data_IF_579003711633
#
_entry.id   IF_579003711633
#
_cell.length_a   1.000
_cell.length_b   1.000
_cell.length_c   1.000
_cell.angle_alpha   90.00
_cell.angle_beta   90.00
_cell.angle_gamma   90.00
#
_symmetry.space_group_name_H-M   'P 1'
#
loop_
_entity.id
_entity.type
_entity.pdbx_description
1 polymer ?
#
# COMPACT_ATOMS: atom_id res chain seq x y z
N UNK A 1 -13.67 27.88 -27.95
CA UNK A 1 -13.23 26.92 -27.21
C UNK A 1 -13.23 28.04 -25.70
N UNK A 2 -14.03 27.40 -24.91
CA UNK A 2 -14.25 28.33 -23.81
C UNK A 2 -12.46 28.03 -22.76
N UNK A 3 -12.07 28.28 -22.62
CA UNK A 3 -11.15 28.22 -21.22
C UNK A 3 -11.43 27.29 -20.05
N UNK A 4 -10.95 26.17 -19.71
CA UNK A 4 -11.61 25.36 -19.30
C UNK A 4 -11.69 26.21 -17.24
N UNK A 5 -12.71 26.16 -16.70
CA UNK A 5 -12.88 26.85 -15.88
C UNK A 5 -11.88 26.29 -14.62
N UNK A 6 -11.28 27.22 -13.57
CA UNK A 6 -10.47 26.59 -12.89
C UNK A 6 -11.48 26.25 -11.66
N UNK A 7 -11.75 24.68 -11.26
CA UNK A 7 -11.89 24.29 -9.80
C UNK A 7 -10.53 24.24 -9.28
N UNK A 8 -10.87 25.05 -7.53
CA UNK A 8 -10.11 24.99 -6.96
C UNK A 8 -10.03 23.61 -5.82
N UNK A 9 -8.84 22.61 -5.53
CA UNK A 9 -8.41 21.84 -5.18
C UNK A 9 -9.04 21.81 -3.76
N UNK A 10 -10.19 20.79 -3.08
CA UNK A 10 -10.49 21.30 -1.59
C UNK A 10 -9.77 20.77 -0.86
N UNK A 11 -8.33 20.59 -1.25
CA UNK A 11 -7.56 20.38 -0.10
C UNK A 11 -6.13 21.06 -0.60
N UNK A 12 -6.22 22.24 -1.62
CA UNK A 12 -5.19 23.53 -2.15
C UNK A 12 -5.06 24.07 -0.24
N UNK A 13 -3.73 24.02 0.04
CA UNK A 13 -3.50 24.71 1.54
C UNK A 13 -3.32 23.90 2.44
N UNK A 14 -3.65 22.62 2.54
CA UNK A 14 -3.52 21.72 3.74
C UNK A 14 -2.10 21.05 3.62
N UNK A 15 -1.48 21.61 5.07
CA UNK A 15 -0.31 21.02 5.04
C UNK A 15 0.38 20.40 6.47
N UNK A 16 -1.13 20.01 7.26
CA UNK A 16 -1.23 18.72 7.91
C UNK A 16 -1.88 17.35 7.78
N UNK A 17 -1.28 16.22 7.72
CA UNK A 17 -2.07 15.00 7.93
C UNK A 17 -3.37 14.83 8.12
N UNK A 18 -3.56 15.70 9.86
CA UNK A 18 -4.67 15.42 10.64
C UNK A 18 -6.00 16.42 9.72
N UNK A 19 -5.80 17.01 9.04
CA UNK A 19 -6.36 18.28 8.16
C UNK A 19 -7.37 17.56 7.08
N UNK A 20 -6.41 16.33 6.75
CA UNK A 20 -6.72 15.38 5.84
C UNK A 20 -8.41 15.20 5.65
N UNK A 21 -9.26 15.33 4.60
CA UNK A 21 -10.79 14.41 4.36
C UNK A 21 -10.86 12.65 5.11
N UNK A 22 -11.54 12.53 4.82
CA UNK A 22 -11.81 11.23 5.43
C UNK A 22 -11.73 10.51 5.02
N UNK A 23 -10.70 9.29 4.70
CA UNK A 23 -10.16 8.61 3.67
C UNK A 23 -10.96 7.46 3.04
N UNK A 24 -11.17 7.62 1.78
CA UNK A 24 -12.25 6.33 1.23
C UNK A 24 -11.84 5.17 1.84
N UNK A 25 -12.54 3.78 1.96
CA UNK A 25 -12.35 3.15 2.86
C UNK A 25 -12.32 1.66 1.31
N UNK A 26 -11.55 0.94 0.37
CA UNK A 26 -11.53 -0.55 -0.19
C UNK A 26 -11.54 -1.35 0.28
N UNK A 27 -12.87 -2.39 0.61
CA UNK A 27 -12.76 -3.98 1.17
C UNK A 27 -11.53 -4.88 0.54
N UNK A 28 -10.51 -5.65 0.96
CA UNK A 28 -10.32 -6.78 0.57
C UNK A 28 -10.54 -7.66 1.28
N UNK A 29 -11.15 -9.21 0.93
CA UNK A 29 -11.15 -10.22 1.63
C UNK A 29 -10.26 -11.55 1.06
N UNK A 30 -9.60 -11.80 1.93
CA UNK A 30 -8.77 -12.95 1.94
C UNK A 30 -9.03 -14.19 2.95
N UNK A 31 -10.27 -14.80 3.10
CA UNK A 31 -11.03 -14.68 4.23
C UNK A 31 -11.40 -16.65 3.17
N UNK A 32 -10.74 -17.41 3.92
CA UNK A 32 -10.82 -19.01 3.45
C UNK A 32 -10.96 -19.75 4.55
N UNK A 33 -11.93 -20.66 4.54
CA UNK A 33 -12.03 -21.63 5.55
C UNK A 33 -10.61 -22.81 5.71
N UNK A 34 -10.22 -23.06 4.55
CA UNK A 34 -8.72 -23.81 4.79
C UNK A 34 -7.72 -23.30 3.65
N UNK A 35 -6.82 -23.70 4.30
CA UNK A 35 -5.51 -23.30 3.41
C UNK A 35 -4.03 -24.76 3.71
N UNK A 36 -3.55 -24.98 2.37
CA UNK A 36 -2.58 -25.75 2.52
C UNK A 36 -1.52 -25.54 3.63
N UNK A 37 -0.75 -26.45 4.67
CA UNK A 37 0.29 -25.69 5.37
C UNK A 37 1.43 -25.46 4.58
N UNK A 38 2.00 -24.76 4.82
CA UNK A 38 3.39 -24.11 3.59
C UNK A 38 4.19 -24.83 4.34
N UNK A 39 4.14 -25.42 5.62
CA UNK A 39 5.56 -26.43 5.93
C UNK A 39 5.27 -28.47 5.23
N UNK A 40 4.09 -28.46 5.49
CA UNK A 40 3.91 -30.12 5.64
C UNK A 40 2.89 -30.37 4.35
N UNK A 41 2.06 -29.54 3.89
CA UNK A 41 1.20 -29.45 2.40
C UNK A 41 -0.01 -29.91 2.98
N UNK A 42 -0.15 -30.22 4.71
CA UNK A 42 -1.96 -30.72 5.11
C UNK A 42 -2.39 -29.95 5.58
N UNK A 43 -3.99 -30.06 5.19
CA UNK A 43 -5.02 -28.98 5.21
C UNK A 43 -4.80 -28.36 7.03
N UNK A 44 -4.76 -27.10 6.38
CA UNK A 44 -4.67 -26.43 7.71
C UNK A 44 -6.27 -25.37 8.08
N UNK A 45 -6.64 -25.45 9.06
CA UNK A 45 -8.51 -24.72 9.28
C UNK A 45 -7.93 -23.51 10.05
N UNK A 46 -8.44 -22.61 9.56
CA UNK A 46 -8.99 -21.40 10.02
C UNK A 46 -9.72 -21.52 11.69
N UNK A 47 -8.83 -20.54 12.14
CA UNK A 47 -9.04 -20.70 13.77
C UNK A 47 -8.83 -19.23 14.45
N UNK A 48 -9.26 -18.26 13.32
CA UNK A 48 -9.04 -17.16 13.28
C UNK A 48 -9.15 -15.81 12.38
N UNK A 49 -9.55 -14.57 12.34
CA UNK A 49 -9.82 -13.28 11.43
C UNK A 49 -8.80 -12.82 11.64
N UNK A 50 -7.65 -11.85 11.01
CA UNK A 50 -6.78 -10.57 10.98
C UNK A 50 -7.25 -9.75 10.49
N UNK A 51 -7.35 -8.48 10.17
CA UNK A 51 -7.14 -7.19 9.68
C UNK A 51 -5.70 -6.16 9.66
N UNK A 52 -5.90 -5.89 8.88
CA UNK A 52 -4.64 -4.96 8.36
C UNK A 52 -5.27 -4.01 7.50
N UNK A 53 -4.82 -2.41 7.41
CA UNK A 53 -5.25 -1.43 6.71
C UNK A 53 -4.28 -0.87 5.98
N UNK A 54 -4.10 -0.88 4.72
CA UNK A 54 -2.76 0.10 3.92
C UNK A 54 -3.15 0.89 3.09
N UNK A 55 -2.32 1.98 2.83
CA UNK A 55 -2.57 2.99 2.26
C UNK A 55 -2.26 2.54 0.69
N UNK A 56 -3.38 3.48 0.00
CA UNK A 56 -3.27 2.82 -1.14
C UNK A 56 -3.21 4.44 -2.24
N UNK A 57 -3.16 4.37 -3.64
CA UNK A 57 -3.12 5.49 -4.17
C UNK A 57 -4.74 5.71 -4.79
N UNK A 58 -5.48 7.10 -4.44
CA UNK A 58 -6.61 7.98 -4.67
C UNK A 58 -6.03 8.48 -6.24
N UNK A 59 -7.47 9.03 -6.68
CA UNK A 59 -7.39 10.35 -7.74
C UNK A 59 -7.63 11.38 -7.00
N UNK A 60 -7.36 12.60 -7.80
CA UNK A 60 -7.80 13.51 -8.07
C UNK A 60 -9.49 14.21 -7.81
N UNK A 61 -10.00 13.07 -8.96
CA UNK A 61 -11.72 13.23 -8.66
C UNK A 61 -12.09 13.22 -7.68
N UNK A 62 -11.69 12.05 -6.75
CA UNK A 62 -12.12 11.57 -5.66
C UNK A 62 -11.59 12.42 -4.45
N UNK A 63 -10.60 13.56 -4.61
CA UNK A 63 -10.16 14.18 -3.65
C UNK A 63 -9.86 13.67 -2.06
N UNK A 64 -9.76 12.53 -2.01
CA UNK A 64 -9.96 11.80 -0.56
C UNK A 64 -8.37 11.17 -0.29
N UNK A 65 -7.89 10.93 0.50
CA UNK A 65 -6.90 9.35 0.52
C UNK A 65 -7.85 8.35 0.51
N UNK A 66 -7.17 7.19 0.43
CA UNK A 66 -7.77 5.89 -0.13
C UNK A 66 -7.33 4.64 1.06
N UNK A 67 -7.64 4.42 1.95
CA UNK A 67 -7.26 2.97 2.58
C UNK A 67 -7.93 1.89 1.92
N UNK A 68 -7.00 0.81 1.72
CA UNK A 68 -7.18 -0.78 1.69
C UNK A 68 -7.38 -1.43 2.77
N UNK A 69 -8.51 -1.86 2.88
CA UNK A 69 -9.25 -3.06 4.50
C UNK A 69 -9.20 -4.09 4.27
N UNK A 70 -7.57 -4.80 4.45
CA UNK A 70 -7.84 -6.31 4.16
C UNK A 70 -7.67 -6.94 5.71
N UNK A 71 -9.17 -7.94 5.32
CA UNK A 71 -9.65 -8.95 6.15
C UNK A 71 -8.82 -10.10 5.75
N UNK A 72 -8.05 -10.89 6.18
CA UNK A 72 -7.55 -12.02 6.20
C UNK A 72 -7.75 -13.18 7.32
N UNK A 73 -7.35 -14.67 6.90
CA UNK A 73 -7.90 -15.43 7.74
C UNK A 73 -6.32 -16.28 8.32
N UNK A 74 -6.15 -16.80 9.78
CA UNK A 74 -5.35 -17.30 10.30
C UNK A 74 -5.59 -18.80 10.60
N UNK A 75 -4.68 -19.26 10.62
CA UNK A 75 -4.93 -20.77 10.18
C UNK A 75 -4.04 -21.53 11.20
N UNK A 76 -4.18 -23.07 11.60
CA UNK A 76 -3.08 -23.63 12.59
C UNK A 76 -3.76 -25.21 11.63
N UNK A 77 -2.17 -25.37 11.43
CA UNK A 77 -2.26 -26.97 10.74
C UNK A 77 -2.78 -28.05 11.91
N UNK A 78 -3.58 -29.12 11.90
CA UNK A 78 -3.46 -30.21 12.60
C UNK A 78 -2.23 -30.70 12.80
N UNK A 79 -1.53 -31.27 11.93
CA UNK A 79 -0.52 -32.11 12.16
C UNK A 79 0.68 -31.72 12.55
N UNK A 80 1.19 -29.89 11.84
CA UNK A 80 2.75 -29.90 12.61
C UNK A 80 2.37 -28.50 13.63
N UNK A 81 1.22 -28.30 13.76
CA UNK A 81 0.73 -27.47 14.75
C UNK A 81 1.53 -25.76 14.39
N UNK A 82 1.42 -26.10 12.94
CA UNK A 82 2.53 -24.27 12.26
C UNK A 82 1.12 -23.44 12.87
N UNK A 83 1.26 -22.32 13.19
CA UNK A 83 0.27 -20.87 12.46
C UNK A 83 1.01 -20.22 11.26
N UNK A 84 -0.15 -20.06 10.40
CA UNK A 84 -0.12 -18.74 9.26
C UNK A 84 -1.01 -18.16 9.00
N UNK A 85 -0.54 -17.01 8.33
CA UNK A 85 -1.67 -16.01 8.24
C UNK A 85 -2.18 -16.50 6.77
N UNK A 86 -3.40 -15.95 5.96
CA UNK A 86 -3.84 -15.85 4.45
C UNK A 86 -2.03 -15.03 4.07
N UNK A 87 -2.10 -15.51 2.67
CA UNK A 87 -0.97 -14.33 1.80
C UNK A 87 -2.24 -13.54 1.36
N UNK A 88 -1.29 -11.82 1.89
CA UNK A 88 -1.29 -10.66 1.51
C UNK A 88 -0.13 -10.23 1.10
N UNK A 89 0.83 -10.76 0.76
CA UNK A 89 2.08 -10.32 0.12
C UNK A 89 1.94 -9.64 -1.81
N UNK A 90 1.21 -10.14 -2.32
CA UNK A 90 0.51 -9.63 -3.64
C UNK A 90 -0.23 -8.41 -3.40
N UNK A 91 -0.17 -7.56 -2.25
CA UNK A 91 -1.13 -6.61 -1.84
C UNK A 91 0.36 -5.66 -1.15
N UNK A 92 0.98 -6.09 -0.26
CA UNK A 92 2.13 -4.90 0.54
C UNK A 92 3.18 -6.06 0.90
N UNK A 93 4.27 -5.34 0.77
CA UNK A 93 5.44 -6.24 1.65
C UNK A 93 5.10 -6.82 3.20
N UNK A 94 5.54 -7.56 3.78
CA UNK A 94 5.57 -7.41 5.04
C UNK A 94 5.89 -6.78 5.83
N UNK A 95 4.76 -6.46 6.71
CA UNK A 95 5.29 -5.32 7.87
C UNK A 95 4.77 -3.60 7.62
N UNK A 96 4.93 -3.68 6.22
CA UNK A 96 4.61 -2.22 4.83
C UNK A 96 2.75 -1.82 5.88
N UNK A 97 2.76 -0.44 5.39
CA UNK A 97 1.77 0.41 5.51
C UNK A 97 1.15 0.57 4.11
N UNK A 98 1.71 0.93 3.27
CA UNK A 98 1.49 1.39 1.76
C UNK A 98 1.22 -0.44 1.16
N UNK A 99 0.53 -0.20 0.28
CA UNK A 99 0.44 -1.17 -1.12
C UNK A 99 1.79 -0.85 -2.23
N UNK A 100 2.00 -2.21 -2.63
CA UNK A 100 2.87 -2.31 -3.77
C UNK A 100 3.08 -1.03 -5.05
N UNK A 101 1.76 -0.77 -5.26
CA UNK A 101 1.26 0.41 -6.00
C UNK A 101 1.82 1.72 -5.74
N UNK A 102 1.93 2.29 -4.36
CA UNK A 102 2.37 3.24 -4.23
C UNK A 102 3.76 3.53 -3.38
N UNK A 103 4.20 2.08 -3.21
CA UNK A 103 5.65 1.81 -3.69
C UNK A 103 6.40 2.12 -5.19
N UNK A 104 5.63 0.91 -6.11
CA UNK A 104 6.01 1.75 -7.53
C UNK A 104 6.27 2.87 -8.24
N UNK A 105 4.59 3.76 -7.79
CA UNK A 105 4.74 4.99 -8.21
C UNK A 105 5.68 5.80 -7.58
N UNK A 106 6.13 5.76 -6.07
CA UNK A 106 6.95 6.33 -5.46
C UNK A 106 8.95 6.11 -6.16
N UNK A 107 9.23 5.13 -6.26
CA UNK A 107 10.47 5.06 -6.90
C UNK A 107 10.45 5.06 -8.50
N UNK A 108 9.31 4.92 -8.91
CA UNK A 108 9.18 5.67 -10.60
C UNK A 108 9.85 7.25 -10.62
N UNK A 109 8.99 8.13 -9.79
CA UNK A 109 9.16 9.38 -9.52
C UNK A 109 10.82 9.87 -9.21
N UNK A 110 11.37 8.86 -8.49
CA UNK A 110 12.31 9.48 -7.87
C UNK A 110 13.83 8.79 -9.51
N UNK A 111 13.66 7.27 -9.52
CA UNK A 111 14.38 6.74 -10.36
C UNK A 111 14.06 6.90 -12.10
N UNK A 112 12.85 7.32 -12.16
CA UNK A 112 12.44 7.94 -13.27
C UNK A 112 12.46 9.46 -14.18
N UNK A 113 11.49 10.12 -13.23
CA UNK A 113 11.56 11.22 -12.82
C UNK A 113 12.38 12.19 -12.37
N UNK A 114 13.57 11.42 -12.22
CA UNK A 114 14.39 12.14 -11.75
C UNK A 114 14.02 13.32 -10.35
N UNK A 115 12.89 12.93 -9.73
CA UNK A 115 12.27 14.19 -8.47
C UNK A 115 13.40 13.87 -7.47
N UNK A 116 13.60 14.64 -6.57
CA UNK A 116 13.84 14.58 -5.50
C UNK A 116 13.10 14.24 -4.28
N UNK A 117 13.23 13.22 -3.21
CA UNK A 117 12.55 12.69 -2.21
C UNK A 117 11.36 13.56 -1.71
N UNK A 118 11.75 14.51 -1.77
CA UNK A 118 10.81 15.43 -0.47
C UNK A 118 9.54 15.96 -2.20
N UNK A 119 10.14 16.52 -2.77
CA UNK A 119 9.54 16.81 -4.09
C UNK A 119 8.39 15.26 -4.75
N UNK A 120 8.98 14.25 -4.80
CA UNK A 120 8.20 12.95 -5.01
C UNK A 120 7.05 12.83 -3.56
N UNK A 121 7.32 12.91 -2.74
CA UNK A 121 6.68 12.57 -1.15
C UNK A 121 5.49 13.81 -1.91
N UNK A 122 5.60 15.59 -2.08
CA UNK A 122 4.57 16.09 -2.45
C UNK A 122 3.72 15.81 -3.95
N UNK A 123 4.59 15.17 -4.73
CA UNK A 123 3.99 15.25 -6.38
C UNK A 123 2.66 13.51 -5.62
N UNK A 124 3.24 12.32 -4.42
CA UNK A 124 2.51 11.53 -4.24
C UNK A 124 0.81 12.25 -3.57
N UNK A 125 1.23 13.15 -2.56
CA UNK A 125 0.34 13.72 -2.20
C UNK A 125 -1.09 14.31 -3.45
N UNK A 126 -0.20 15.18 -3.76
CA UNK A 126 -1.35 16.11 -5.11
C UNK A 126 -1.73 15.59 -6.19
N UNK A 127 -1.13 14.32 -6.50
CA UNK A 127 -1.55 13.51 -7.60
C UNK A 127 -2.11 12.41 -7.18
N UNK A 128 -1.83 11.54 -6.45
CA UNK A 128 -2.10 10.79 -5.31
C UNK A 128 -3.13 10.76 -4.41
N UNK A 129 -3.45 11.47 -3.81
CA UNK A 129 -3.73 11.90 -2.09
C UNK A 129 -2.78 10.61 -1.14
N UNK A 130 -1.96 10.28 -1.28
CA UNK A 130 -1.01 9.38 -0.20
C UNK A 130 0.04 10.22 0.14
N UNK A 131 0.24 10.60 1.16
CA UNK A 131 1.33 10.78 2.07
C UNK A 131 2.21 9.75 2.11
N UNK A 132 3.48 9.80 1.73
CA UNK A 132 4.42 9.08 2.22
C UNK A 132 5.66 9.61 2.45
N UNK A 133 6.39 9.65 4.18
CA UNK A 133 7.55 10.27 4.67
C UNK A 133 8.62 10.05 3.97
N UNK A 134 9.28 11.08 3.38
CA UNK A 134 11.15 10.85 2.91
C UNK A 134 11.53 9.34 2.84
N UNK A 135 12.17 9.77 4.52
CA UNK A 135 12.54 7.89 4.72
C UNK A 135 12.02 6.87 4.15
N UNK A 136 10.97 7.26 4.01
CA UNK A 136 9.98 5.47 3.67
C UNK A 136 10.43 5.39 1.89
N UNK A 137 10.35 6.37 1.08
CA UNK A 137 11.04 6.94 0.15
C UNK A 137 12.46 6.10 -0.37
N UNK A 138 12.87 7.12 0.13
CA UNK A 138 14.33 6.18 0.09
C UNK A 138 14.34 4.98 0.85
N UNK A 139 14.04 4.32 1.53
CA UNK A 139 14.36 3.06 1.97
C UNK A 139 13.56 2.22 0.62
N UNK A 140 12.40 2.55 0.64
CA UNK A 140 12.47 1.67 -1.12
C UNK A 140 13.06 1.71 -2.84
N UNK A 141 13.41 3.28 -3.12
CA UNK A 141 14.68 3.28 -3.86
C UNK A 141 15.79 2.63 -3.71
N UNK A 142 16.09 2.69 -2.41
CA UNK A 142 17.66 1.95 -2.15
C UNK A 142 17.09 0.07 -2.37
N UNK A 143 16.09 -0.11 -1.57
CA UNK A 143 16.06 -1.61 -1.57
C UNK A 143 15.69 -2.19 -3.53
N UNK A 144 14.86 -1.03 -4.32
CA UNK A 144 14.89 -1.43 -5.55
C UNK A 144 16.28 -1.73 -6.51
N UNK A 145 17.17 -0.74 -6.30
CA UNK A 145 18.11 -0.29 -6.73
C UNK A 145 19.50 -1.66 -6.13
N UNK A 146 19.10 -1.71 -4.96
CA UNK A 146 20.24 -3.20 -4.38
C UNK A 146 19.13 -4.71 -5.26
N UNK A 147 17.65 -4.48 -5.53
CA UNK A 147 17.41 -5.88 -6.33
C UNK A 147 17.90 -5.45 -7.87
N UNK A 148 18.09 -4.71 -8.78
CA UNK A 148 18.70 -3.96 -10.15
C UNK A 148 19.92 -4.38 -10.26
N UNK A 149 21.23 -4.40 -9.12
CA UNK A 149 22.35 -4.93 -9.11
C UNK A 149 22.43 -6.37 -9.26
N UNK A 150 21.69 -7.29 -8.41
CA UNK A 150 21.69 -8.54 -8.87
C UNK A 150 21.55 -9.12 -9.65
N UNK A 151 21.12 -8.17 -11.03
CA UNK A 151 20.90 -9.00 -12.15
C UNK A 151 21.57 -8.54 -13.54
N UNK A 152 22.80 -8.01 -12.86
CA UNK A 152 24.30 -7.56 -13.88
C UNK A 152 25.07 -8.53 -13.68
#
# INVERSE_FOLDING_TARGET
MAPGEYTPDPTEGITHIEDLPTPLVRQRSRNYRRRLCPRCGHHAYRYGIGHRTLHDLSSLQTARPLDLSVRYSKFRCPTCQRCFCADTSDLAPSGSHYTHRVSTVAVRLVVEDGLPYRTASWHLWRDHRVFVPYATIQNWVEAAGKKGGLAA
#
